data_IF_998072649801
#
_entry.id   IF_998072649801
#
_cell.length_a   1.000
_cell.length_b   1.000
_cell.length_c   1.000
_cell.angle_alpha   90.00
_cell.angle_beta   90.00
_cell.angle_gamma   90.00
#
_symmetry.space_group_name_H-M   'P 1'
#
loop_
_entity.id
_entity.type
_entity.pdbx_description
1 polymer ?
#
# COMPACT_ATOMS: atom_id res chain seq x y z
N UNK A 1 -25.92 -0.02 6.32
CA UNK A 1 -25.04 -0.66 6.71
C UNK A 1 -24.63 -1.60 7.88
N UNK A 2 -24.70 -3.00 7.49
CA UNK A 2 -24.30 -3.33 8.98
C UNK A 2 -22.73 -3.64 8.95
N UNK A 3 -22.18 -4.20 9.94
CA UNK A 3 -21.07 -4.10 10.79
C UNK A 3 -20.33 -5.10 9.69
N UNK A 4 -20.81 -5.99 8.89
CA UNK A 4 -20.21 -7.18 7.79
C UNK A 4 -19.86 -6.41 6.53
N UNK A 5 -20.72 -5.74 6.28
CA UNK A 5 -21.27 -4.74 5.05
C UNK A 5 -20.10 -3.59 4.75
N UNK A 6 -19.67 -3.40 5.91
CA UNK A 6 -18.62 -2.49 6.28
C UNK A 6 -17.36 -2.85 6.49
N UNK A 7 -16.95 -3.85 6.92
CA UNK A 7 -16.12 -4.84 6.78
C UNK A 7 -15.50 -5.12 5.60
N UNK A 8 -16.55 -5.74 4.55
CA UNK A 8 -16.08 -5.77 3.21
C UNK A 8 -16.06 -4.95 2.26
N UNK A 9 -16.33 -3.93 2.32
CA UNK A 9 -16.32 -2.31 1.67
C UNK A 9 -14.90 -1.92 1.97
N UNK A 10 -14.82 -1.74 3.06
CA UNK A 10 -13.21 -1.18 3.97
C UNK A 10 -11.77 -2.53 2.72
N UNK A 11 -12.24 -3.69 3.36
CA UNK A 11 -11.31 -4.49 2.32
C UNK A 11 -11.29 -4.71 0.62
N UNK A 12 -12.65 -4.40 0.42
CA UNK A 12 -12.83 -4.22 -1.26
C UNK A 12 -11.32 -2.60 -1.34
N UNK A 13 -11.96 -1.68 -0.79
CA UNK A 13 -10.76 -0.06 -0.97
C UNK A 13 -9.42 -0.52 -0.70
N UNK A 14 -9.17 -1.24 0.43
CA UNK A 14 -7.48 -1.50 0.64
C UNK A 14 -6.76 -2.31 -0.16
N UNK A 15 -7.89 -3.67 -0.70
CA UNK A 15 -6.98 -4.52 -1.81
C UNK A 15 -7.21 -3.12 -3.31
N UNK A 16 -7.96 -2.64 -3.60
CA UNK A 16 -8.17 -1.75 -4.90
C UNK A 16 -6.71 -0.90 -4.98
N UNK A 17 -6.52 0.08 -3.03
CA UNK A 17 -5.42 0.78 -2.85
C UNK A 17 -4.16 0.23 -3.42
N UNK A 18 -3.68 -1.30 -2.67
CA UNK A 18 -2.28 -2.05 -2.98
C UNK A 18 -2.72 -2.13 -4.63
N UNK A 19 -3.46 -3.09 -5.40
CA UNK A 19 -3.21 -2.97 -6.26
C UNK A 19 -2.86 -1.43 -7.21
N UNK A 20 -3.22 -0.09 -7.29
CA UNK A 20 -2.60 0.82 -7.33
C UNK A 20 -1.97 1.30 -6.97
N UNK A 21 -1.25 0.93 -6.16
CA UNK A 21 -0.06 1.63 -5.14
C UNK A 21 0.48 0.68 -6.40
N UNK A 22 0.85 -0.76 -6.78
CA UNK A 22 1.82 -1.40 -7.10
C UNK A 22 1.83 -0.99 -8.90
N UNK A 23 0.76 -0.85 -9.04
CA UNK A 23 0.65 -0.41 -10.69
C UNK A 23 1.19 0.99 -10.60
N UNK A 24 1.38 1.60 -10.09
CA UNK A 24 2.00 3.15 -10.10
C UNK A 24 3.62 3.05 -9.74
N UNK A 25 4.05 1.90 -8.58
CA UNK A 25 5.20 1.76 -8.86
C UNK A 25 6.12 0.97 -9.99
N UNK A 26 4.92 0.02 -10.91
CA UNK A 26 5.98 -0.23 -11.68
C UNK A 26 6.27 0.74 -12.79
N UNK A 27 5.34 1.12 -13.44
CA UNK A 27 5.23 2.54 -14.00
C UNK A 27 6.04 3.50 -13.61
N UNK A 28 6.58 3.76 -12.22
CA UNK A 28 7.73 4.65 -11.72
C UNK A 28 9.05 4.28 -12.07
N UNK A 29 9.28 2.32 -12.08
CA UNK A 29 10.44 1.87 -12.36
C UNK A 29 10.84 2.12 -14.05
N UNK A 30 9.69 1.54 -14.81
CA UNK A 30 10.00 1.48 -16.16
C UNK A 30 10.45 2.98 -16.77
N UNK A 31 9.53 4.25 -16.26
CA UNK A 31 10.42 5.61 -16.50
C UNK A 31 11.78 5.69 -16.09
N UNK A 32 12.34 5.28 -15.03
CA UNK A 32 13.40 5.15 -14.55
C UNK A 32 14.50 4.46 -15.26
N UNK A 33 14.13 3.53 -16.50
CA UNK A 33 14.75 2.39 -16.64
C UNK A 33 14.81 3.01 -18.51
N UNK A 34 13.72 3.93 -18.46
CA UNK A 34 13.96 4.60 -19.94
C UNK A 34 14.75 6.10 -20.31
N UNK A 35 15.39 6.08 -18.74
CA UNK A 35 16.51 7.36 -18.35
C UNK A 35 17.83 7.24 -19.92
N UNK A 36 18.27 8.04 -19.85
CA UNK A 36 19.86 7.60 -20.69
C UNK A 36 20.09 8.01 -18.92
N UNK A 37 20.77 7.40 -17.95
CA UNK A 37 21.01 7.80 -16.84
C UNK A 37 23.00 6.92 -16.51
N UNK A 38 23.44 7.18 -15.87
CA UNK A 38 24.67 6.53 -15.43
C UNK A 38 24.03 5.60 -14.06
N UNK A 39 24.88 4.34 -14.44
CA UNK A 39 24.40 3.22 -13.30
C UNK A 39 24.10 3.80 -11.81
N UNK A 40 24.92 4.25 -11.71
CA UNK A 40 24.74 4.87 -10.11
C UNK A 40 23.30 5.87 -10.07
N UNK A 41 23.03 6.23 -10.50
CA UNK A 41 22.25 7.26 -10.70
C UNK A 41 20.65 6.76 -11.03
N UNK A 42 20.90 5.35 -11.80
CA UNK A 42 19.91 4.61 -11.58
C UNK A 42 19.38 3.17 -10.72
N UNK A 43 20.35 3.43 -10.51
CA UNK A 43 20.63 2.45 -8.84
C UNK A 43 19.71 3.23 -7.63
N UNK A 44 20.74 4.29 -7.33
CA UNK A 44 19.91 5.36 -6.28
C UNK A 44 17.97 5.44 -6.50
N UNK A 45 18.05 6.06 -7.59
CA UNK A 45 16.71 5.96 -7.72
C UNK A 45 15.82 4.82 -7.82
N UNK A 46 16.25 3.55 -7.76
CA UNK A 46 15.97 2.73 -7.60
C UNK A 46 15.78 2.05 -6.17
N UNK A 47 16.35 2.27 -5.08
CA UNK A 47 16.51 2.42 -3.99
C UNK A 47 16.04 2.85 -3.36
N UNK A 48 15.46 4.17 -3.75
CA UNK A 48 14.87 5.11 -3.23
C UNK A 48 13.25 5.30 -2.92
N UNK A 49 12.66 4.14 -4.38
CA UNK A 49 11.49 4.04 -5.05
C UNK A 49 10.76 2.80 -4.43
N UNK A 50 12.29 1.55 -4.39
CA UNK A 50 11.55 0.66 -3.15
C UNK A 50 11.63 0.48 -1.66
N UNK A 51 12.13 1.38 -1.18
CA UNK A 51 11.87 1.90 -0.28
C UNK A 51 10.36 2.58 0.02
N UNK A 52 10.07 3.65 -0.75
CA UNK A 52 8.44 3.83 -1.10
C UNK A 52 7.54 2.82 -0.80
N UNK A 53 7.68 1.68 -1.86
CA UNK A 53 6.60 0.94 -2.01
C UNK A 53 6.89 0.29 -0.76
N UNK A 54 7.52 -0.37 -0.29
CA UNK A 54 7.74 -1.18 1.29
C UNK A 54 7.01 -0.75 1.91
N UNK A 55 7.29 0.76 2.55
CA UNK A 55 6.48 1.75 3.07
C UNK A 55 5.39 1.89 2.92
N UNK A 56 4.93 2.14 1.64
CA UNK A 56 3.22 2.38 1.27
C UNK A 56 2.49 0.78 1.39
N UNK A 57 2.77 -0.30 0.76
CA UNK A 57 2.07 -1.55 0.20
C UNK A 57 1.95 -2.16 2.14
N UNK A 58 3.11 -2.14 2.47
CA UNK A 58 2.97 -3.20 3.59
C UNK A 58 2.60 -3.30 4.94
N UNK A 59 1.77 -1.66 5.51
CA UNK A 59 0.80 -1.50 6.41
C UNK A 59 -0.39 -1.85 5.57
N UNK A 60 -1.07 -1.52 4.41
CA UNK A 60 -1.69 -1.97 3.69
C UNK A 60 -1.97 -3.55 3.90
N UNK A 61 -0.89 -4.53 3.46
CA UNK A 61 -0.81 -5.75 3.63
C UNK A 61 -1.02 -6.55 4.84
N UNK A 62 -0.78 -5.82 5.72
CA UNK A 62 -0.77 -6.30 7.48
C UNK A 62 -2.26 -5.82 8.22
N UNK A 63 -2.90 -4.89 7.80
CA UNK A 63 -3.98 -4.34 8.12
C UNK A 63 -5.01 -6.05 7.61
N UNK A 64 -4.94 -6.66 6.46
CA UNK A 64 -5.57 -7.63 6.10
C UNK A 64 -5.38 -9.08 7.25
N UNK A 65 -4.71 -9.39 7.54
CA UNK A 65 -3.88 -10.07 8.61
C UNK A 65 -4.28 -9.83 10.42
N UNK A 66 -4.45 -8.05 10.57
CA UNK A 66 -4.76 -7.81 11.81
C UNK A 66 -6.60 -8.11 11.87
N UNK A 67 -6.79 -8.58 12.88
CA UNK A 67 -8.52 -8.81 13.20
C UNK A 67 -9.13 -7.37 13.45
N UNK A 68 -10.14 -6.59 12.38
CA UNK A 68 -10.38 -5.44 12.65
C UNK A 68 -11.33 -5.31 13.94
N UNK A 69 -10.66 -4.57 15.13
CA UNK A 69 -10.62 -4.69 16.60
C UNK A 69 -12.23 -3.05 16.26
N UNK A 70 -13.30 -4.09 15.94
CA UNK A 70 -14.34 -3.02 15.85
C UNK A 70 -15.18 -3.05 17.63
N UNK A 71 -14.06 -2.51 18.52
CA UNK A 71 -14.72 -2.48 19.91
C UNK A 71 -15.41 -1.04 19.74
N UNK A 72 -16.37 -1.12 19.96
CA UNK A 72 -17.42 0.39 20.55
C UNK A 72 -16.59 0.80 21.35
N UNK A 73 -16.72 1.63 21.85
CA UNK A 73 -15.95 2.47 23.15
C UNK A 73 -17.10 1.74 24.73
N UNK A 74 -16.35 1.30 25.37
CA UNK A 74 -17.20 0.76 26.64
C UNK A 74 -17.39 2.52 26.84
N UNK A 75 -19.32 2.03 27.86
CA UNK A 75 -19.65 3.64 28.09
C UNK A 75 -18.78 3.23 29.44
N UNK A 76 -18.59 4.50 29.88
CA UNK A 76 -18.12 4.62 30.97
C UNK A 76 -19.00 4.78 32.01
N UNK A 77 -19.32 3.23 33.33
CA UNK A 77 -19.84 3.27 34.52
C UNK A 77 -19.30 4.52 35.21
#
# INVERSE_FOLDING_TARGET
MGREEQRSAMRQVREGLIANLEELYRQAFDRISDQDLGEGAIARLTQLLLRSREAAITPLQEEIEAPLITRAPEPKA
#
